data_IF_275234015596
#
_entry.id   IF_275234015596
#
_cell.length_a   1.000
_cell.length_b   1.000
_cell.length_c   1.000
_cell.angle_alpha   90.00
_cell.angle_beta   90.00
_cell.angle_gamma   90.00
#
_symmetry.space_group_name_H-M   'P 1'
#
loop_
_entity.id
_entity.type
_entity.pdbx_description
1 polymer ?
#
# COMPACT_ATOMS: atom_id res chain seq x y z
N UNK A 1 0.89 19.06 -14.72
CA UNK A 1 0.40 19.02 -16.47
C UNK A 1 1.65 17.96 -17.11
N UNK A 2 1.03 17.05 -18.23
CA UNK A 2 1.41 15.57 -18.06
C UNK A 2 1.51 15.70 -19.76
N UNK A 3 3.05 15.90 -20.09
CA UNK A 3 3.02 15.87 -21.84
C UNK A 3 3.82 14.04 -22.33
N UNK A 4 2.97 13.29 -23.19
CA UNK A 4 2.86 12.14 -23.29
C UNK A 4 4.00 11.42 -24.86
N UNK A 5 5.06 12.59 -25.15
CA UNK A 5 5.35 12.02 -26.74
C UNK A 5 5.29 10.68 -26.97
N UNK A 6 5.32 10.58 -28.45
CA UNK A 6 5.66 9.08 -28.81
C UNK A 6 6.29 9.29 -30.22
N UNK A 7 6.78 8.67 -30.36
CA UNK A 7 7.71 8.29 -31.78
C UNK A 7 7.85 6.75 -32.17
N UNK A 8 7.76 6.46 -33.42
CA UNK A 8 8.09 5.89 -33.91
C UNK A 8 8.45 5.84 -35.25
N UNK A 9 9.49 5.03 -35.76
CA UNK A 9 10.20 4.84 -37.53
C UNK A 9 10.33 3.30 -38.00
N UNK A 10 10.16 2.89 -38.87
CA UNK A 10 10.36 2.06 -39.35
C UNK A 10 10.97 1.69 -40.93
N UNK A 11 12.14 1.42 -41.27
CA UNK A 11 12.94 1.40 -42.46
C UNK A 11 13.44 0.17 -42.91
N UNK A 12 13.33 0.12 -44.60
CA UNK A 12 13.20 -1.39 -45.30
C UNK A 12 14.66 -1.67 -45.04
N UNK A 13 15.21 -2.66 -45.05
CA UNK A 13 16.78 -2.63 -45.42
C UNK A 13 17.52 -3.27 -46.49
N UNK A 14 16.62 -3.44 -47.24
CA UNK A 14 16.71 -4.35 -48.64
C UNK A 14 15.87 -3.51 -50.05
N UNK A 15 16.53 -3.51 -50.94
CA UNK A 15 16.00 -3.27 -51.99
C UNK A 15 14.79 -3.92 -52.48
N UNK A 16 14.67 -5.10 -52.27
CA UNK A 16 13.72 -6.22 -52.62
C UNK A 16 12.65 -5.59 -51.39
N UNK A 17 12.65 -5.21 -50.86
CA UNK A 17 11.87 -5.04 -49.48
C UNK A 17 11.13 -5.71 -48.39
N UNK A 18 12.07 -7.02 -48.84
CA UNK A 18 11.94 -7.96 -47.83
C UNK A 18 11.71 -8.21 -46.14
N UNK A 19 13.14 -7.10 -45.93
CA UNK A 19 13.44 -6.49 -44.50
C UNK A 19 13.18 -5.78 -43.75
N UNK A 20 12.52 -5.61 -42.99
CA UNK A 20 11.63 -4.53 -42.45
C UNK A 20 12.43 -4.37 -40.95
N UNK A 21 13.16 -3.08 -40.55
CA UNK A 21 13.02 -2.64 -39.00
C UNK A 21 12.28 -1.82 -38.61
N UNK A 22 11.74 -2.17 -37.64
CA UNK A 22 10.62 -1.05 -36.61
C UNK A 22 11.00 -0.90 -35.14
N UNK A 23 10.93 0.37 -35.01
CA UNK A 23 11.08 0.74 -33.55
C UNK A 23 10.07 2.33 -33.10
N UNK A 24 9.99 2.09 -31.87
CA UNK A 24 9.56 3.29 -31.55
C UNK A 24 9.73 2.92 -30.20
N UNK A 25 9.32 4.54 -29.39
CA UNK A 25 9.88 5.15 -28.17
C UNK A 25 8.58 5.92 -27.52
N UNK A 26 7.73 6.00 -26.50
CA UNK A 26 7.01 6.43 -26.13
C UNK A 26 6.76 7.00 -24.14
N UNK A 27 6.74 7.37 -23.65
CA UNK A 27 5.74 8.00 -22.58
C UNK A 27 4.80 7.61 -22.14
N UNK A 28 3.88 6.89 -21.16
CA UNK A 28 2.36 6.44 -21.04
C UNK A 28 2.47 7.00 -19.79
N UNK A 29 1.36 7.99 -19.36
CA UNK A 29 0.87 7.69 -17.74
C UNK A 29 -0.44 7.14 -17.78
N UNK A 30 -0.15 6.88 -16.38
CA UNK A 30 -1.47 6.08 -15.91
C UNK A 30 -2.87 6.93 -15.60
N UNK A 31 -3.49 6.24 -15.18
CA UNK A 31 -4.81 7.00 -14.68
C UNK A 31 -4.76 7.15 -13.39
N UNK A 32 -5.43 8.34 -12.98
CA UNK A 32 -5.77 8.76 -11.82
C UNK A 32 -6.19 7.79 -10.65
N UNK A 33 -5.41 6.94 -9.59
CA UNK A 33 -6.60 6.07 -9.00
C UNK A 33 -7.37 6.87 -7.88
N UNK A 34 -8.72 6.68 -7.93
CA UNK A 34 -9.59 7.58 -6.98
C UNK A 34 -10.02 6.48 -6.07
N UNK A 35 -9.67 5.26 -6.08
CA UNK A 35 -9.89 4.24 -4.84
C UNK A 35 -9.60 4.68 -3.62
N UNK A 36 -8.23 5.39 -3.40
CA UNK A 36 -7.01 5.74 -2.31
C UNK A 36 -8.15 6.89 -1.43
N UNK A 37 -9.16 7.60 -2.08
CA UNK A 37 -10.70 8.58 -1.53
C UNK A 37 -11.67 8.01 -1.12
N UNK A 38 -12.01 6.35 -1.72
CA UNK A 38 -13.71 5.59 -1.53
C UNK A 38 -13.71 5.84 -0.19
N UNK A 39 -12.68 5.09 0.77
CA UNK A 39 -12.99 5.38 1.93
C UNK A 39 -13.32 6.97 2.89
N UNK A 40 -12.21 8.00 2.70
CA UNK A 40 -12.87 9.37 3.14
C UNK A 40 -14.18 9.90 3.05
N UNK A 41 -14.82 9.17 1.45
CA UNK A 41 -16.14 9.94 1.25
C UNK A 41 -17.19 8.70 1.55
N UNK A 42 -16.92 7.55 1.64
CA UNK A 42 -18.53 6.46 1.61
C UNK A 42 -18.13 6.25 3.24
N UNK A 43 -17.06 5.79 4.14
CA UNK A 43 -16.37 5.14 5.22
C UNK A 43 -16.85 7.11 6.50
N UNK A 44 -18.76 6.79 6.41
CA UNK A 44 -19.38 7.55 7.69
C UNK A 44 -17.99 7.30 9.07
N UNK A 45 -18.36 8.25 10.16
CA UNK A 45 -17.61 8.11 11.39
C UNK A 45 -18.05 6.94 12.16
N UNK A 46 -19.08 6.29 11.81
CA UNK A 46 -20.41 5.72 12.32
C UNK A 46 -19.96 4.00 11.18
N UNK A 47 -20.56 3.63 11.57
CA UNK A 47 -20.79 2.21 11.15
C UNK A 47 -22.10 1.20 11.88
N UNK A 48 -22.82 0.57 11.21
CA UNK A 48 -23.97 -0.47 12.12
C UNK A 48 -23.12 -1.79 11.64
N UNK A 49 -22.54 -1.89 10.62
CA UNK A 49 -21.31 -3.31 10.21
C UNK A 49 -20.24 -2.54 10.94
N UNK A 50 -19.71 -3.63 11.55
CA UNK A 50 -18.14 -3.42 12.37
C UNK A 50 -17.63 -5.09 12.58
N UNK A 51 -16.68 -4.94 12.07
CA UNK A 51 -15.65 -5.87 12.67
C UNK A 51 -15.03 -5.03 14.14
N UNK A 52 -15.39 -5.81 14.98
CA UNK A 52 -14.39 -5.57 16.54
C UNK A 52 -12.96 -6.76 15.97
N UNK A 53 -12.05 -6.30 15.93
CA UNK A 53 -11.19 -7.56 16.29
C UNK A 53 -10.81 -6.97 17.63
N UNK A 54 -11.07 -7.93 18.59
CA UNK A 54 -10.42 -8.13 20.13
C UNK A 54 -8.94 -8.21 20.08
N UNK A 55 -7.81 -7.95 19.20
CA UNK A 55 -6.37 -7.94 19.81
C UNK A 55 -6.12 -7.57 21.26
N UNK A 56 -6.05 -8.57 22.36
CA UNK A 56 -5.11 -8.10 23.43
C UNK A 56 -4.06 -7.06 22.56
N UNK A 57 -3.83 -6.08 22.48
CA UNK A 57 -2.52 -5.13 21.90
C UNK A 57 -0.84 -6.50 22.20
N UNK A 58 -1.02 -6.92 22.54
CA UNK A 58 -0.37 -8.47 23.19
C UNK A 58 -0.70 -9.81 22.34
N UNK A 59 0.06 -10.64 22.03
CA UNK A 59 -0.23 -12.05 22.09
C UNK A 59 -0.82 -12.55 23.70
N UNK A 60 -2.17 -13.35 23.72
CA UNK A 60 -2.44 -13.78 25.00
C UNK A 60 -1.45 -14.72 25.74
N UNK A 61 -0.89 -14.08 27.00
CA UNK A 61 -0.14 -15.15 27.47
C UNK A 61 -0.19 -16.43 28.00
N UNK A 62 -2.03 -16.17 28.07
CA UNK A 62 -2.45 -17.25 29.05
C UNK A 62 -1.91 -18.73 27.98
N UNK A 63 -2.70 -18.76 27.25
CA UNK A 63 -2.26 -20.25 26.44
C UNK A 63 -1.01 -21.11 26.16
N UNK A 64 0.06 -19.64 26.07
CA UNK A 64 1.35 -19.95 25.90
C UNK A 64 2.36 -20.58 26.98
N UNK A 65 1.34 -20.33 28.24
CA UNK A 65 2.10 -20.30 29.34
C UNK A 65 1.15 -21.75 30.23
N UNK A 66 0.50 -22.42 29.20
CA UNK A 66 -0.63 -23.62 30.13
C UNK A 66 -1.90 -23.16 30.74
N UNK A 67 -2.05 -21.51 30.57
CA UNK A 67 -3.27 -21.31 31.15
C UNK A 67 -4.26 -21.15 30.14
N UNK A 68 -5.28 -21.03 31.11
CA UNK A 68 -6.62 -20.55 29.76
C UNK A 68 -6.51 -19.35 29.27
N UNK A 69 -7.22 -18.78 28.33
CA UNK A 69 -7.42 -17.83 27.68
C UNK A 69 -7.91 -16.57 28.41
N UNK A 70 -6.53 -15.46 28.47
CA UNK A 70 -7.06 -14.53 29.69
C UNK A 70 -7.80 -13.10 29.09
N UNK A 71 -8.41 -13.34 27.96
CA UNK A 71 -9.83 -12.48 27.31
C UNK A 71 -10.86 -13.39 27.75
N UNK A 72 -12.07 -11.78 28.05
CA UNK A 72 -13.05 -12.34 28.56
C UNK A 72 -14.11 -12.70 27.81
N UNK A 73 -14.46 -12.46 26.56
CA UNK A 73 -15.09 -13.13 25.16
C UNK A 73 -14.52 -14.46 24.88
N UNK A 74 -13.41 -15.07 25.32
CA UNK A 74 -13.21 -16.55 25.63
C UNK A 74 -13.24 -17.43 26.53
N UNK A 75 -14.52 -17.87 26.95
CA UNK A 75 -14.99 -18.37 27.66
C UNK A 75 -14.20 -19.74 27.87
N UNK A 76 -13.39 -20.42 29.07
CA UNK A 76 -12.61 -21.84 28.91
C UNK A 76 -11.88 -22.19 27.75
N UNK A 77 -11.83 -21.22 26.35
CA UNK A 77 -10.73 -21.66 25.17
C UNK A 77 -11.78 -20.96 23.77
N UNK A 78 -11.60 -21.56 22.29
CA UNK A 78 -12.47 -20.80 21.82
C UNK A 78 -13.85 -20.71 21.49
N UNK A 79 -14.45 -20.83 22.81
CA UNK A 79 -15.87 -20.45 22.91
C UNK A 79 -16.02 -18.57 23.20
N UNK A 80 -16.82 -17.98 22.00
CA UNK A 80 -17.33 -16.93 22.69
C UNK A 80 -18.19 -16.79 23.47
N UNK A 81 -18.29 -15.50 24.39
CA UNK A 81 -19.24 -15.37 24.89
C UNK A 81 -19.98 -14.34 24.77
N UNK A 82 -21.20 -14.98 24.04
CA UNK A 82 -22.39 -14.55 23.14
C UNK A 82 -23.01 -13.51 24.40
N UNK A 83 -23.15 -13.29 25.94
CA UNK A 83 -23.67 -13.05 26.70
C UNK A 83 -23.31 -11.41 26.72
N UNK A 84 -21.68 -11.69 26.96
CA UNK A 84 -20.92 -10.60 27.32
C UNK A 84 -20.83 -9.65 26.27
N UNK A 85 -20.78 -10.33 24.74
CA UNK A 85 -20.74 -9.43 23.56
C UNK A 85 -22.29 -9.07 22.87
N UNK A 86 -23.57 -9.50 23.02
CA UNK A 86 -24.72 -9.00 23.28
C UNK A 86 -25.37 -8.17 24.01
N UNK A 87 -24.44 -8.13 25.64
CA UNK A 87 -24.90 -6.73 26.97
C UNK A 87 -23.69 -5.31 25.71
N UNK A 88 -22.30 -5.59 25.61
CA UNK A 88 -21.74 -4.47 24.97
C UNK A 88 -22.13 -4.43 23.65
N UNK A 89 -22.53 -4.94 22.72
CA UNK A 89 -22.67 -4.09 21.51
C UNK A 89 -24.52 -5.17 20.86
N UNK A 90 -25.20 -4.04 21.90
CA UNK A 90 -26.75 -4.55 21.75
C UNK A 90 -26.93 -4.59 19.76
N UNK A 91 -28.07 -4.91 19.72
CA UNK A 91 -28.53 -4.62 18.23
C UNK A 91 -29.47 -3.13 17.83
N UNK A 92 -28.71 -2.68 16.54
CA UNK A 92 -28.33 -1.54 16.43
C UNK A 92 -27.09 -0.43 16.62
N UNK A 93 -26.43 -1.26 17.94
CA UNK A 93 -25.85 -0.11 18.13
C UNK A 93 -24.96 0.05 16.83
N UNK A 94 -23.94 1.58 17.09
CA UNK A 94 -23.23 2.09 16.11
C UNK A 94 -22.04 1.90 16.28
N UNK A 95 -21.22 1.93 16.05
CA UNK A 95 -19.63 1.70 16.52
C UNK A 95 -18.42 3.00 15.70
N UNK A 96 -17.34 3.71 16.32
CA UNK A 96 -16.54 4.38 15.54
C UNK A 96 -15.86 3.49 14.69
N UNK A 97 -15.89 3.70 13.15
CA UNK A 97 -14.89 3.55 12.19
C UNK A 97 -14.03 3.51 12.41
N UNK A 98 -13.20 2.32 12.50
CA UNK A 98 -11.56 2.01 13.25
C UNK A 98 -11.21 2.04 11.81
N UNK A 99 -11.84 1.62 10.03
CA UNK A 99 -10.83 1.23 9.23
C UNK A 99 -9.71 2.41 9.34
N UNK A 100 -8.88 1.59 8.43
CA UNK A 100 -7.49 2.55 7.56
C UNK A 100 -7.68 3.73 7.01
N UNK A 101 -7.80 5.06 7.70
CA UNK A 101 -7.86 6.04 6.51
C UNK A 101 -6.63 6.07 6.32
N UNK A 102 -7.15 6.16 4.28
CA UNK A 102 -5.82 7.00 3.70
C UNK A 102 -5.55 8.14 3.10
N UNK A 103 -4.73 8.92 3.62
CA UNK A 103 -4.48 10.46 2.63
C UNK A 103 -4.08 10.52 1.41
N UNK A 104 -4.32 11.16 0.72
CA UNK A 104 -3.51 11.40 -0.54
C UNK A 104 -2.39 12.87 -0.37
N UNK A 105 -1.55 12.24 -0.81
CA UNK A 105 -0.28 13.37 -0.92
C UNK A 105 -0.44 14.47 -1.51
N UNK A 106 -0.47 15.86 -1.06
CA UNK A 106 -0.73 16.72 -2.33
C UNK A 106 0.24 16.98 -3.54
N UNK A 107 1.48 16.13 -3.48
CA UNK A 107 2.56 16.20 -3.96
C UNK A 107 2.27 15.11 -4.74
N UNK A 108 1.30 14.56 -4.97
CA UNK A 108 0.23 13.14 -5.62
C UNK A 108 1.08 13.35 -7.24
N UNK A 109 1.79 12.89 -8.05
CA UNK A 109 1.68 12.84 -9.56
C UNK A 109 1.34 11.72 -10.61
N UNK A 110 1.42 12.04 -11.13
CA UNK A 110 0.49 9.83 -12.29
C UNK A 110 1.75 9.57 -12.50
N UNK A 111 1.86 8.31 -12.12
CA UNK A 111 3.13 7.63 -12.18
C UNK A 111 3.18 7.10 -13.78
N UNK A 112 4.13 7.00 -14.43
CA UNK A 112 4.29 6.60 -15.62
C UNK A 112 5.35 5.85 -16.21
N UNK A 113 5.19 5.16 -17.61
CA UNK A 113 5.85 3.89 -18.12
C UNK A 113 6.70 4.73 -18.78
N UNK A 114 7.62 4.23 -19.04
CA UNK A 114 8.91 4.56 -20.53
C UNK A 114 8.66 3.22 -21.35
N UNK A 115 8.15 3.39 -22.44
CA UNK A 115 8.45 2.08 -23.37
C UNK A 115 9.24 2.53 -24.57
N UNK A 116 9.79 1.19 -24.84
CA UNK A 116 11.02 1.31 -25.68
C UNK A 116 10.49 -0.16 -26.75
N UNK A 117 10.46 0.08 -27.97
CA UNK A 117 10.20 -1.34 -28.80
C UNK A 117 11.38 -1.40 -30.02
N UNK A 118 12.04 -2.31 -30.47
CA UNK A 118 12.49 -2.31 -31.79
C UNK A 118 12.41 -4.05 -31.88
N UNK A 119 11.93 -4.07 -33.42
CA UNK A 119 11.80 -5.83 -34.06
C UNK A 119 12.41 -5.18 -35.47
N UNK A 120 13.02 -6.34 -36.14
CA UNK A 120 13.01 -7.24 -37.38
C UNK A 120 12.46 -8.44 -37.68
N UNK A 121 11.47 -7.90 -39.14
CA UNK A 121 11.19 -8.91 -40.01
C UNK A 121 11.60 -9.36 -41.18
N UNK A 122 11.49 -10.40 -41.74
CA UNK A 122 12.07 -10.83 -42.71
C UNK A 122 11.16 -11.83 -44.05
N UNK A 123 10.92 -11.34 -44.96
CA UNK A 123 10.37 -12.74 -45.25
C UNK A 123 11.64 -13.53 -46.09
N UNK A 124 11.20 -15.16 -46.11
CA UNK A 124 11.82 -15.95 -47.03
C UNK A 124 10.86 -16.46 -47.92
N UNK A 125 12.04 -17.21 -48.38
CA UNK A 125 11.32 -18.19 -49.83
C UNK A 125 10.08 -19.12 -49.09
N UNK A 126 9.30 -19.48 -50.09
CA UNK A 126 8.38 -20.34 -49.55
C UNK A 126 7.41 -19.66 -49.26
N UNK A 127 6.82 -18.46 -48.71
CA UNK A 127 5.62 -17.60 -48.55
C UNK A 127 6.26 -17.92 -46.96
N UNK A 128 7.41 -17.79 -46.25
CA UNK A 128 7.40 -17.79 -44.70
C UNK A 128 8.21 -16.40 -44.57
N UNK A 129 8.09 -16.06 -43.39
CA UNK A 129 8.31 -14.67 -42.83
C UNK A 129 8.96 -15.11 -40.81
N UNK A 130 9.85 -14.40 -41.16
CA UNK A 130 9.95 -14.66 -39.41
C UNK A 130 10.63 -13.48 -39.09
N UNK A 131 10.34 -12.85 -37.74
CA UNK A 131 10.15 -12.02 -36.88
C UNK A 131 10.87 -11.93 -35.63
N UNK A 132 11.46 -10.95 -34.88
CA UNK A 132 11.74 -10.51 -33.58
C UNK A 132 12.14 -9.58 -33.09
N UNK A 133 11.19 -9.83 -32.13
CA UNK A 133 10.54 -8.17 -31.39
C UNK A 133 11.44 -8.00 -29.40
N UNK A 134 11.90 -7.19 -29.30
CA UNK A 134 12.45 -6.51 -28.08
C UNK A 134 11.26 -5.06 -27.97
N UNK A 135 11.00 -5.49 -26.35
CA UNK A 135 10.07 -4.30 -26.24
C UNK A 135 10.25 -4.52 -24.20
N UNK A 136 10.98 -2.82 -24.12
CA UNK A 136 11.71 -2.60 -22.26
C UNK A 136 10.38 -1.56 -21.84
N UNK A 137 10.29 -2.42 -21.04
CA UNK A 137 9.22 -0.88 -19.84
C UNK A 137 9.57 -0.68 -18.74
N UNK A 138 9.94 0.99 -18.26
CA UNK A 138 10.26 1.53 -17.13
C UNK A 138 9.00 1.96 -16.29
N UNK A 139 8.89 1.27 -15.61
CA UNK A 139 7.63 2.13 -14.58
C UNK A 139 8.40 2.89 -13.71
N UNK A 140 7.82 4.34 -13.60
CA UNK A 140 8.47 5.01 -12.47
C UNK A 140 7.06 5.88 -11.85
N UNK A 141 7.73 6.42 -10.36
CA UNK A 141 6.60 7.22 -10.18
C UNK A 141 5.74 6.64 -9.31
N UNK A 142 5.78 5.21 -8.93
CA UNK A 142 4.60 4.42 -8.96
C UNK A 142 4.32 4.49 -7.44
N UNK A 143 2.70 4.39 -7.42
CA UNK A 143 2.17 4.34 -6.19
C UNK A 143 2.11 3.35 -5.01
N UNK A 144 2.62 4.46 -3.68
CA UNK A 144 2.96 3.22 -2.87
C UNK A 144 2.03 4.12 -1.34
N UNK A 145 1.52 3.34 -0.63
CA UNK A 145 1.28 3.64 0.87
C UNK A 145 1.99 3.64 1.63
N UNK A 146 2.37 4.82 2.51
CA UNK A 146 3.09 4.58 3.57
C UNK A 146 2.49 4.47 5.06
N UNK A 147 2.63 4.06 5.74
CA UNK A 147 2.30 3.97 7.12
C UNK A 147 3.11 5.09 7.98
N UNK A 148 2.24 6.48 8.05
CA UNK A 148 3.01 7.40 8.57
C UNK A 148 3.45 7.32 10.06
N UNK A 149 2.58 6.33 10.91
CA UNK A 149 2.39 6.18 12.04
C UNK A 149 2.81 4.62 12.84
N UNK A 150 3.86 3.74 11.62
CA UNK A 150 3.94 2.52 12.20
C UNK A 150 4.03 1.92 13.68
N UNK A 151 3.28 1.18 13.97
CA UNK A 151 3.73 0.36 15.46
C UNK A 151 4.88 -0.47 14.93
N UNK A 152 5.98 -0.27 16.50
CA UNK A 152 7.26 -0.74 16.62
C UNK A 152 7.16 -1.19 17.81
N UNK A 153 7.86 -3.23 17.88
CA UNK A 153 7.76 -3.87 19.07
C UNK A 153 8.68 -2.52 20.28
N UNK A 154 8.79 -2.69 21.38
CA UNK A 154 9.01 -1.89 22.24
C UNK A 154 10.51 -3.17 22.61
N UNK A 155 10.23 -3.90 22.19
CA UNK A 155 11.62 -5.23 22.32
C UNK A 155 11.00 -6.58 21.29
N UNK A 156 12.34 -7.13 21.52
CA UNK A 156 11.54 -8.50 20.46
C UNK A 156 11.36 -9.53 21.09
N UNK A 157 10.73 -8.94 22.65
CA UNK A 157 10.11 -10.46 23.06
C UNK A 157 8.41 -10.54 22.24
N UNK A 158 8.14 -11.71 22.33
CA UNK A 158 7.01 -12.57 21.90
C UNK A 158 5.88 -11.58 22.52
N UNK A 159 6.02 -11.34 23.68
CA UNK A 159 4.91 -10.65 24.64
C UNK A 159 4.82 -9.01 24.24
N UNK A 160 5.81 -8.45 23.38
CA UNK A 160 6.17 -7.05 23.64
C UNK A 160 5.31 -6.23 23.59
N UNK A 161 4.95 -5.19 24.00
CA UNK A 161 4.09 -3.99 23.50
C UNK A 161 4.04 -3.35 22.16
N UNK A 162 3.15 -3.02 21.53
CA UNK A 162 3.91 -1.81 20.36
C UNK A 162 3.71 -0.50 20.90
N UNK A 163 4.70 0.25 20.51
CA UNK A 163 5.49 1.27 20.67
C UNK A 163 5.20 2.12 19.65
N UNK A 164 4.55 3.09 19.45
CA UNK A 164 4.26 4.74 18.23
C UNK A 164 5.46 4.84 17.95
N UNK A 165 6.30 4.90 17.01
CA UNK A 165 7.55 5.63 16.67
C UNK A 165 6.74 6.85 15.77
N UNK A 166 6.69 7.70 17.07
CA UNK A 166 6.53 8.98 16.37
C UNK A 166 7.76 9.76 15.75
N UNK A 167 7.15 9.90 14.40
CA UNK A 167 8.56 10.84 13.63
C UNK A 167 8.12 11.78 13.77
N UNK A 168 7.80 12.93 15.22
CA UNK A 168 7.36 14.11 15.19
C UNK A 168 8.92 14.42 15.79
N UNK A 169 9.41 16.05 15.32
CA UNK A 169 10.50 16.74 15.85
C UNK A 169 9.95 16.98 17.57
N UNK A 170 11.13 16.37 18.06
CA UNK A 170 11.07 16.31 19.70
C UNK A 170 12.25 18.04 19.12
N UNK A 171 11.62 18.59 20.36
CA UNK A 171 12.46 20.43 20.62
C UNK A 171 12.83 19.78 21.99
N UNK A 172 14.34 19.94 21.96
CA UNK A 172 14.80 20.01 23.04
C UNK A 172 15.29 21.34 23.51
N UNK A 173 14.84 22.02 24.00
CA UNK A 173 15.19 23.40 24.74
C UNK A 173 15.92 23.01 26.10
N UNK A 174 17.33 23.97 26.57
CA UNK A 174 18.19 23.62 27.47
C UNK A 174 18.01 25.34 28.21
N UNK A 175 17.17 25.38 29.01
CA UNK A 175 17.38 26.96 29.71
C UNK A 175 18.73 26.73 30.62
N UNK A 176 18.83 28.17 30.61
CA UNK A 176 20.63 28.24 31.10
C UNK A 176 20.89 27.78 32.65
N UNK A 177 20.01 27.69 33.65
CA UNK A 177 19.88 27.29 34.79
C UNK A 177 19.12 25.83 35.15
N UNK A 178 18.04 25.07 34.18
CA UNK A 178 17.60 24.10 34.67
C UNK A 178 17.22 22.98 33.95
N UNK A 179 16.72 21.83 34.16
CA UNK A 179 16.94 20.74 33.57
C UNK A 179 16.40 20.53 31.83
N UNK A 180 17.04 19.99 31.21
CA UNK A 180 16.74 19.88 29.76
C UNK A 180 15.54 19.28 29.39
N UNK A 181 14.54 19.93 29.07
CA UNK A 181 13.26 19.37 28.94
C UNK A 181 12.87 19.16 27.72
N UNK A 182 12.63 17.73 26.97
CA UNK A 182 12.58 17.25 25.67
C UNK A 182 10.83 17.14 25.63
N UNK A 183 10.28 17.67 24.68
CA UNK A 183 9.34 17.54 24.42
C UNK A 183 8.46 17.16 22.93
N UNK A 184 8.06 15.62 22.52
CA UNK A 184 7.88 15.31 21.51
C UNK A 184 6.04 15.19 21.34
N UNK A 185 5.80 16.17 20.55
CA UNK A 185 4.19 15.77 20.14
C UNK A 185 3.47 14.83 19.50
#
# INVERSE_FOLDING_TARGET
>A
NNFSPRLGASWVLDEAGTTVVRGGWGLYFQKTAYSNFTPLVSAGVFSNSFLVNFPANNVDPGPSAGRLPSDPFLVNGPVLNTALLNSMFPAGSTQKNTGTVNFDNPDRHLPYARQASIGIEKQLPGAVAVSADYVHLNHRDLYMRQDLNPGVRDTTSRSAGSIRVSRRPCWTWSTPAGPTTTACR
#
